data_IF_040835111047
#
_entry.id   IF_040835111047
#
_cell.length_a   1.000
_cell.length_b   1.000
_cell.length_c   1.000
_cell.angle_alpha   90.00
_cell.angle_beta   90.00
_cell.angle_gamma   90.00
#
_symmetry.space_group_name_H-M   'P 1'
#
loop_
_entity.id
_entity.type
_entity.pdbx_description
1 polymer ?
#
# COMPACT_ATOMS: atom_id res chain seq x y z
N UNK A 1 -15.93 12.95 2.07
CA UNK A 1 -16.35 11.66 1.87
C UNK A 1 -16.23 10.64 1.10
N UNK A 2 -16.27 9.56 1.38
CA UNK A 2 -15.62 8.83 -0.27
C UNK A 2 -17.59 8.61 -1.42
N UNK A 3 -17.12 8.98 -2.71
CA UNK A 3 -18.38 8.62 -3.22
C UNK A 3 -19.11 6.78 -3.51
N UNK A 4 -20.18 6.73 -3.65
CA UNK A 4 -20.72 5.38 -3.78
C UNK A 4 -19.38 4.94 -5.23
N UNK A 5 -20.34 3.50 -5.15
CA UNK A 5 -19.86 2.39 -6.35
C UNK A 5 -18.08 2.81 -7.09
N UNK A 6 -16.99 2.97 -6.25
CA UNK A 6 -16.08 3.66 -6.40
C UNK A 6 -15.03 3.09 -5.85
N UNK A 7 -14.04 2.58 -6.16
CA UNK A 7 -12.41 2.24 -6.53
C UNK A 7 -11.60 3.29 -6.18
N UNK A 8 -10.89 3.24 -4.97
CA UNK A 8 -9.49 4.27 -4.70
C UNK A 8 -8.89 2.87 -4.44
N UNK A 9 -7.50 3.64 -4.72
CA UNK A 9 -6.25 3.06 -4.05
C UNK A 9 -6.01 4.60 -2.87
N UNK A 10 -5.85 3.67 -1.42
CA UNK A 10 -4.99 3.96 -0.30
C UNK A 10 -3.74 4.17 -0.21
N UNK A 11 -3.27 5.59 0.14
CA UNK A 11 -1.93 5.68 0.98
C UNK A 11 -1.81 5.52 2.76
N UNK A 12 -1.33 4.55 3.02
CA UNK A 12 -0.77 5.09 4.37
C UNK A 12 0.42 5.39 4.23
N UNK A 13 1.39 6.15 5.65
CA UNK A 13 2.40 6.71 6.02
C UNK A 13 3.18 4.72 6.54
N UNK A 14 3.88 4.90 6.36
CA UNK A 14 4.82 3.90 6.84
C UNK A 14 5.78 4.39 8.24
N UNK A 15 6.96 4.75 7.33
CA UNK A 15 8.16 5.63 7.56
C UNK A 15 8.27 6.65 6.85
N UNK A 16 9.30 7.68 7.39
CA UNK A 16 10.31 8.26 6.63
C UNK A 16 12.02 8.05 6.60
N UNK A 17 12.75 7.54 5.73
CA UNK A 17 14.34 6.99 5.80
C UNK A 17 15.08 7.42 4.53
N UNK A 18 16.21 8.34 5.22
CA UNK A 18 16.91 9.03 3.70
C UNK A 18 16.05 10.31 3.36
N UNK A 19 15.06 10.65 3.80
CA UNK A 19 13.67 11.67 3.22
C UNK A 19 13.51 10.80 2.36
N UNK A 20 13.42 9.66 1.75
CA UNK A 20 12.36 8.81 1.50
C UNK A 20 11.23 8.36 2.30
N UNK A 21 10.05 8.88 1.73
CA UNK A 21 8.85 8.07 2.88
C UNK A 21 8.41 6.92 1.76
N UNK A 22 7.70 6.15 2.86
CA UNK A 22 7.63 4.85 2.58
C UNK A 22 6.19 4.99 2.54
N UNK A 23 5.04 4.59 1.77
CA UNK A 23 3.52 3.96 1.79
C UNK A 23 3.02 2.76 1.49
N UNK A 24 2.13 2.19 2.62
CA UNK A 24 1.79 1.34 2.43
C UNK A 24 0.32 1.35 1.53
N UNK A 25 0.34 0.51 0.66
CA UNK A 25 -0.80 0.34 -0.79
C UNK A 25 -1.80 0.03 -0.28
N UNK A 26 -2.95 0.33 -0.29
CA UNK A 26 -4.00 -0.48 -0.53
C UNK A 26 -5.39 -0.37 -1.53
N UNK A 27 -6.46 -1.34 -1.31
CA UNK A 27 -7.24 -1.15 -2.53
C UNK A 27 -9.03 -0.79 -1.28
N UNK A 28 -9.17 0.66 -1.67
CA UNK A 28 -10.68 0.81 -0.73
C UNK A 28 -11.96 0.96 -1.69
N UNK A 29 -12.95 -0.08 -1.86
CA UNK A 29 -14.16 -0.34 -2.37
C UNK A 29 -15.31 0.39 -1.83
N UNK A 30 -15.89 1.18 -2.09
CA UNK A 30 -17.29 1.12 -1.93
C UNK A 30 -18.60 0.87 -2.63
N UNK A 31 -19.88 0.49 -2.15
CA UNK A 31 -20.29 -0.19 -2.66
C UNK A 31 -22.01 0.32 -2.49
N UNK A 32 -23.45 -0.05 -3.17
CA UNK A 32 -24.57 0.67 -2.75
C UNK A 32 -25.09 0.21 -1.93
N UNK A 33 -25.04 -1.17 -1.20
CA UNK A 33 -25.33 -2.53 -0.30
C UNK A 33 -24.66 -2.49 1.10
N UNK A 34 -25.02 -2.38 2.20
CA UNK A 34 -24.37 -2.84 3.49
C UNK A 34 -23.77 -4.18 3.30
N UNK A 35 -22.55 -4.68 3.70
CA UNK A 35 -21.63 -3.55 4.18
C UNK A 35 -21.02 -3.52 3.10
N UNK A 36 -20.84 -2.00 2.88
CA UNK A 36 -20.39 -0.61 1.32
C UNK A 36 -19.52 -0.46 1.23
N UNK A 37 -18.21 -0.89 2.25
CA UNK A 37 -17.29 -0.47 2.39
C UNK A 37 -16.08 -1.35 2.70
N UNK A 38 -15.22 -1.07 2.22
CA UNK A 38 -14.06 -2.35 2.22
C UNK A 38 -12.99 -2.15 1.78
N UNK A 39 -12.14 -2.47 2.32
CA UNK A 39 -10.40 -2.06 2.24
C UNK A 39 -9.64 -3.24 2.44
N UNK A 40 -9.30 -3.27 1.17
CA UNK A 40 -7.91 -4.54 0.51
C UNK A 40 -6.79 -4.20 0.69
N UNK A 41 -5.63 -4.70 1.35
CA UNK A 41 -4.37 -5.17 1.13
C UNK A 41 -3.50 -5.84 1.19
N UNK A 42 -1.77 -5.78 1.33
CA UNK A 42 -1.33 -7.05 1.82
C UNK A 42 -0.29 -6.59 2.96
N UNK A 43 -0.74 -7.08 3.86
CA UNK A 43 0.33 -6.93 4.95
C UNK A 43 1.16 -7.72 5.46
N UNK A 44 2.66 -7.44 6.21
CA UNK A 44 3.91 -8.38 7.26
C UNK A 44 3.40 -8.66 8.03
N UNK A 45 2.09 -8.64 8.66
CA UNK A 45 1.78 -7.99 10.12
C UNK A 45 2.10 -9.66 11.15
N UNK A 46 2.30 -10.72 10.60
CA UNK A 46 2.19 -11.96 11.17
C UNK A 46 3.52 -12.42 10.88
N UNK A 47 4.11 -13.08 12.13
CA UNK A 47 5.53 -14.32 11.99
C UNK A 47 5.50 -15.22 10.82
N UNK A 48 6.20 -15.63 10.40
CA UNK A 48 7.65 -14.80 9.69
C UNK A 48 7.96 -14.28 9.24
N UNK A 49 8.47 -12.63 9.49
CA UNK A 49 8.36 -11.33 8.82
C UNK A 49 8.73 -11.65 7.83
N UNK A 50 8.42 -11.66 6.53
CA UNK A 50 8.17 -12.05 5.08
C UNK A 50 7.27 -12.26 4.14
N UNK A 51 6.44 -12.76 4.65
CA UNK A 51 5.07 -13.39 4.51
C UNK A 51 3.87 -12.54 3.83
N UNK A 52 4.39 -11.70 2.82
CA UNK A 52 2.68 -10.97 2.33
C UNK A 52 1.53 -11.64 2.38
N UNK A 53 0.09 -10.98 3.30
CA UNK A 53 -0.87 -11.72 3.38
C UNK A 53 -2.06 -10.52 2.90
N UNK A 54 -2.92 -11.30 2.02
CA UNK A 54 -4.03 -10.66 1.62
C UNK A 54 -4.73 -10.48 2.78
N UNK A 55 -5.47 -9.12 3.29
CA UNK A 55 -6.23 -8.40 4.63
C UNK A 55 -7.15 -7.79 3.77
N UNK A 56 -8.23 -8.59 4.18
CA UNK A 56 -9.43 -7.62 3.52
C UNK A 56 -10.47 -7.52 5.10
N UNK A 57 -10.86 -5.99 4.90
CA UNK A 57 -11.31 -5.66 6.50
C UNK A 57 -12.59 -4.43 6.00
N UNK A 58 -14.16 -4.60 6.69
CA UNK A 58 -14.81 -3.98 6.55
C UNK A 58 -14.04 -2.39 7.29
N UNK A 59 -14.52 -0.76 6.55
CA UNK A 59 -13.76 0.05 7.09
C UNK A 59 -15.06 0.90 6.88
N UNK A 60 -15.66 1.83 7.90
CA UNK A 60 -16.93 3.03 7.73
C UNK A 60 -16.01 3.79 7.15
N UNK A 61 -14.67 4.25 7.45
CA UNK A 61 -14.37 5.37 6.56
C UNK A 61 -12.41 5.14 6.95
N UNK A 62 -12.26 5.13 5.73
CA UNK A 62 -10.34 5.21 5.23
C UNK A 62 -9.90 6.12 6.31
N UNK A 63 -10.46 7.29 6.18
CA UNK A 63 -9.79 8.72 6.96
C UNK A 63 -9.36 8.21 8.12
N UNK A 64 -10.10 7.74 8.43
CA UNK A 64 -10.19 7.26 10.37
C UNK A 64 -8.58 6.69 10.92
N UNK A 65 -8.11 6.10 9.61
CA UNK A 65 -6.39 5.48 9.94
C UNK A 65 -5.61 6.59 10.22
N UNK A 66 -4.91 6.61 11.46
CA UNK A 66 -4.00 7.93 11.94
C UNK A 66 -2.66 7.89 10.65
N UNK A 67 -2.51 6.76 10.00
CA UNK A 67 -1.03 6.60 8.85
C UNK A 67 -2.40 6.76 7.63
N UNK A 68 -3.67 7.09 7.56
CA UNK A 68 -4.04 7.23 6.51
C UNK A 68 -3.45 9.08 5.71
N UNK A 69 -3.20 9.06 4.46
CA UNK A 69 -2.58 10.11 4.01
C UNK A 69 -3.77 10.83 2.86
N UNK A 70 -3.53 9.74 1.98
CA UNK A 70 -4.57 9.94 0.87
C UNK A 70 -5.43 8.67 0.31
N UNK A 71 -6.81 8.87 -0.30
CA UNK A 71 -7.44 8.30 -0.93
C UNK A 71 -7.82 8.84 -2.54
N UNK A 72 -7.24 7.94 -3.18
CA UNK A 72 -7.50 8.78 -4.74
C UNK A 72 -8.46 7.88 -5.49
N UNK A 73 -9.79 8.36 -5.88
CA UNK A 73 -10.33 7.81 -7.04
C UNK A 73 -9.34 6.98 -8.04
N UNK A 74 -9.89 5.79 -8.62
CA UNK A 74 -9.24 5.14 -9.81
C UNK A 74 -10.32 4.83 -11.13
N UNK A 75 -11.40 4.50 -10.44
CA UNK A 75 -12.72 4.11 -11.45
C UNK A 75 -13.53 3.32 -10.86
N UNK A 76 -14.70 3.25 -11.28
CA UNK A 76 -15.79 3.01 -10.70
C UNK A 76 -15.46 1.15 -10.11
N UNK A 77 -16.78 1.25 -8.97
CA UNK A 77 -16.28 -0.06 -8.16
C UNK A 77 -17.05 -1.47 -8.96
N UNK A 78 -16.41 -2.62 -9.00
CA UNK A 78 -16.37 -4.02 -9.90
C UNK A 78 -17.22 -4.62 -9.12
N UNK A 79 -17.35 -4.12 -7.89
CA UNK A 79 -18.03 -5.02 -7.04
C UNK A 79 -16.76 -6.11 -5.72
N UNK A 80 -16.90 -6.50 -5.04
CA UNK A 80 -16.34 -7.09 -4.15
C UNK A 80 -15.67 -8.31 -4.65
N UNK A 81 -16.86 -9.24 -5.52
CA UNK A 81 -16.97 -10.44 -5.68
C UNK A 81 -15.52 -9.81 -6.67
N UNK A 82 -15.59 -9.43 -7.72
CA UNK A 82 -14.50 -9.18 -8.56
C UNK A 82 -13.50 -8.69 -8.37
N UNK A 83 -13.37 -8.03 -7.39
CA UNK A 83 -12.24 -7.37 -6.64
C UNK A 83 -11.41 -8.46 -6.00
N UNK A 84 -12.01 -9.26 -5.13
CA UNK A 84 -11.59 -10.58 -4.45
C UNK A 84 -11.17 -11.42 -5.43
N UNK A 85 -12.05 -11.88 -6.07
CA UNK A 85 -11.40 -12.85 -7.39
C UNK A 85 -10.12 -12.38 -8.10
N UNK A 86 -9.83 -11.09 -8.16
CA UNK A 86 -8.95 -10.50 -9.13
C UNK A 86 -7.64 -10.51 -7.90
N UNK A 87 -7.93 -10.13 -6.89
CA UNK A 87 -6.35 -10.33 -5.06
C UNK A 87 -6.50 -11.66 -5.55
N UNK A 88 -7.09 -12.66 -5.16
CA UNK A 88 -6.41 -14.15 -5.07
C UNK A 88 -6.05 -14.60 -5.92
N UNK A 89 -5.95 -13.97 -7.40
CA UNK A 89 -5.49 -14.59 -8.55
C UNK A 89 -3.60 -13.98 -8.66
N UNK A 90 -3.54 -13.08 -7.65
CA UNK A 90 -2.16 -12.53 -7.46
C UNK A 90 -1.36 -13.63 -6.73
N UNK A 91 -0.30 -14.13 -7.04
CA UNK A 91 0.66 -15.30 -6.95
C UNK A 91 1.76 -14.43 -5.75
N UNK A 92 1.09 -13.74 -5.08
CA UNK A 92 2.18 -13.50 -3.43
C UNK A 92 3.20 -14.43 -3.60
N UNK A 93 4.13 -13.80 -3.21
CA UNK A 93 5.77 -14.49 -2.88
C UNK A 93 6.29 -15.71 -4.26
N UNK A 94 5.45 -15.53 -4.74
CA UNK A 94 6.62 -16.27 -5.96
C UNK A 94 7.01 -15.82 -6.86
N UNK A 95 8.58 -16.09 -6.57
CA UNK A 95 9.53 -15.30 -6.98
C UNK A 95 9.81 -15.40 -8.85
N UNK A 96 9.26 -16.48 -9.41
CA UNK A 96 8.89 -16.83 -10.88
C UNK A 96 7.28 -15.39 -11.61
N UNK A 97 6.43 -15.44 -10.78
CA UNK A 97 5.69 -14.41 -11.10
C UNK A 97 5.77 -13.02 -11.01
N UNK A 98 6.65 -12.03 -9.85
CA UNK A 98 7.25 -10.93 -9.93
C UNK A 98 7.28 -10.08 -11.25
N UNK A 99 6.50 -9.27 -11.41
CA UNK A 99 6.51 -8.41 -12.40
C UNK A 99 7.99 -7.60 -13.34
N UNK A 100 8.16 -8.11 -13.98
CA UNK A 100 9.43 -7.37 -14.91
C UNK A 100 9.99 -5.80 -13.82
N UNK A 101 11.18 -5.83 -13.72
CA UNK A 101 12.05 -4.44 -13.15
C UNK A 101 11.40 -4.69 -11.52
N UNK A 102 10.74 -5.67 -11.01
CA UNK A 102 10.33 -5.23 -9.76
C UNK A 102 11.33 -6.13 -8.78
N UNK A 103 11.77 -5.77 -7.59
CA UNK A 103 12.83 -6.50 -6.72
C UNK A 103 12.33 -7.55 -6.12
N UNK A 104 11.15 -7.37 -5.50
CA UNK A 104 9.93 -7.97 -4.63
C UNK A 104 9.18 -7.78 -4.56
N UNK A 105 7.99 -8.67 -4.11
CA UNK A 105 6.39 -8.05 -3.99
C UNK A 105 6.94 -7.20 -2.41
N UNK A 106 5.78 -6.37 -2.85
CA UNK A 106 5.29 -5.22 -2.40
C UNK A 106 3.55 -4.44 -2.17
N UNK A 107 3.41 -4.31 -1.05
CA UNK A 107 1.29 -3.84 -1.16
C UNK A 107 1.56 -2.90 -2.60
N UNK A 108 2.41 -2.01 -2.86
CA UNK A 108 2.26 -1.66 -4.61
C UNK A 108 2.56 -2.66 -5.34
N UNK A 109 3.44 -3.35 -5.32
CA UNK A 109 3.34 -4.48 -6.84
C UNK A 109 1.95 -5.21 -6.51
N UNK A 110 1.68 -5.56 -5.31
CA UNK A 110 0.37 -6.31 -5.31
C UNK A 110 -0.74 -5.86 -6.18
N UNK A 111 -0.80 -4.16 -5.68
CA UNK A 111 -1.86 -3.36 -6.20
C UNK A 111 -1.65 -3.15 -7.21
N UNK A 112 -0.51 -3.00 -7.97
CA UNK A 112 -0.80 -2.79 -9.12
C UNK A 112 -0.79 -3.85 -10.03
N UNK A 113 -0.94 -5.15 -9.69
CA UNK A 113 -1.25 -6.52 -10.42
C UNK A 113 -2.38 -6.98 -10.29
N UNK A 114 -3.09 -6.44 -8.63
CA UNK A 114 -4.23 -6.61 -8.78
C UNK A 114 -5.26 -5.61 -9.83
N UNK A 115 -5.00 -4.45 -10.19
CA UNK A 115 -5.56 -3.80 -11.00
C UNK A 115 -5.23 -3.60 -12.33
N UNK A 116 -3.91 -4.73 -12.88
CA UNK A 116 -4.08 -5.03 -14.18
C UNK A 116 -4.48 -6.15 -14.43
N UNK A 117 -5.12 -7.25 -13.45
CA UNK A 117 -5.76 -8.18 -14.01
C UNK A 117 -7.50 -7.50 -14.11
N UNK A 118 -7.66 -6.47 -12.90
CA UNK A 118 -9.15 -6.08 -13.52
C UNK A 118 -9.32 -5.48 -14.38
N UNK A 119 -8.42 -4.44 -15.19
CA UNK A 119 -8.31 -3.95 -16.53
C UNK A 119 -8.47 -4.77 -17.30
N UNK A 120 -7.73 -5.93 -17.21
CA UNK A 120 -7.17 -7.35 -18.42
C UNK A 120 -8.71 -7.49 -18.68
N UNK A 121 -9.88 -8.41 -17.88
CA UNK A 121 -10.98 -8.88 -17.49
C UNK A 121 -12.10 -7.77 -17.51
N UNK A 122 -11.63 -6.87 -18.06
CA UNK A 122 -12.52 -5.42 -18.39
C UNK A 122 -13.63 -4.90 -17.51
N UNK A 123 -12.98 -5.50 -15.92
CA UNK A 123 -14.21 -5.44 -14.39
C UNK A 123 -13.67 -3.74 -14.36
N UNK A 124 -12.87 -2.96 -14.70
CA UNK A 124 -12.58 -1.65 -14.56
C UNK A 124 -12.06 -0.67 -16.04
N UNK A 125 -12.64 0.08 -16.23
CA UNK A 125 -11.50 1.12 -17.15
C UNK A 125 -10.87 1.84 -16.04
N UNK A 126 -9.19 1.96 -16.78
CA UNK A 126 -7.90 2.54 -16.38
C UNK A 126 -8.48 4.01 -17.00
N UNK A 127 -8.16 5.11 -16.08
CA UNK A 127 -8.03 6.22 -16.64
C UNK A 127 -6.70 6.35 -17.45
N UNK A 128 -5.54 5.93 -16.98
CA UNK A 128 -4.51 5.94 -17.32
C UNK A 128 -3.30 4.92 -17.58
N UNK A 129 -2.66 4.78 -18.18
CA UNK A 129 -1.56 3.73 -17.54
C UNK A 129 -0.92 3.50 -15.87
N UNK A 130 -0.82 2.13 -15.43
CA UNK A 130 -0.34 2.01 -14.44
C UNK A 130 0.80 3.22 -13.48
N UNK A 131 1.82 3.45 -14.62
CA UNK A 131 2.91 4.15 -14.22
C UNK A 131 3.00 5.51 -13.80
N UNK A 132 2.01 5.94 -14.86
CA UNK A 132 1.27 7.35 -14.85
C UNK A 132 0.80 7.83 -13.45
N UNK A 133 -0.48 6.47 -13.34
CA UNK A 133 -1.11 6.64 -11.95
C UNK A 133 -0.05 6.55 -10.69
N UNK A 134 0.80 5.84 -10.81
CA UNK A 134 2.15 5.32 -9.58
C UNK A 134 2.46 6.91 -9.73
N UNK A 135 2.99 7.10 -10.23
CA UNK A 135 3.71 8.85 -10.25
C UNK A 135 3.03 9.97 -9.44
N UNK A 136 1.64 9.93 -10.28
CA UNK A 136 0.56 11.36 -9.83
C UNK A 136 0.37 11.06 -8.19
N UNK A 137 0.28 9.40 -7.64
CA UNK A 137 0.28 8.71 -6.50
C UNK A 137 0.50 9.25 -5.31
N UNK A 138 2.02 8.63 -5.88
CA UNK A 138 2.98 9.31 -5.04
C UNK A 138 3.24 10.94 -4.64
N UNK A 139 3.10 11.66 -5.98
CA UNK A 139 3.56 13.07 -5.66
C UNK A 139 2.17 13.73 -5.11
N UNK A 140 0.79 13.38 -5.33
CA UNK A 140 -0.12 13.53 -4.29
C UNK A 140 -0.25 13.04 -2.62
N UNK A 141 0.59 12.00 -2.67
CA UNK A 141 0.16 11.34 -1.16
C UNK A 141 1.97 12.40 -0.41
N UNK A 142 2.99 12.55 -1.10
CA UNK A 142 3.94 13.90 -0.44
C UNK A 142 3.62 14.94 -0.31
N UNK A 143 2.18 15.83 -1.01
CA UNK A 143 1.98 16.99 -0.68
C UNK A 143 1.17 16.93 0.27
N UNK A 144 0.29 16.01 0.28
CA UNK A 144 -0.62 15.62 1.66
C UNK A 144 0.20 14.97 2.75
N UNK A 145 1.44 15.01 2.94
CA UNK A 145 2.07 14.39 3.88
C UNK A 145 1.37 14.92 5.72
N UNK A 146 1.84 16.23 5.61
CA UNK A 146 1.34 17.43 6.66
C UNK A 146 -0.29 16.77 7.12
N UNK A 147 -1.08 16.14 6.20
CA UNK A 147 -2.21 15.96 6.13
C UNK A 147 -2.87 14.50 7.14
N UNK A 148 -1.42 13.51 7.29
CA UNK A 148 -1.72 12.58 8.07
C UNK A 148 -2.77 12.12 9.34
N UNK A 149 -3.32 11.21 9.11
CA UNK A 149 -4.59 11.27 10.58
C UNK A 149 -5.96 12.57 10.02
N UNK A 150 -5.87 13.20 8.79
CA UNK A 150 -6.64 14.06 7.88
C UNK A 150 -6.63 13.66 6.36
N UNK A 151 -6.76 12.37 6.43
CA UNK A 151 -6.76 11.90 4.54
C UNK A 151 -7.85 12.38 3.90
N UNK A 152 -6.85 13.30 2.92
CA UNK A 152 -7.91 13.93 2.03
C UNK A 152 -8.11 12.64 1.15
N UNK A 153 -9.34 13.23 0.79
CA UNK A 153 -10.06 11.67 -0.56
C UNK A 153 -10.67 12.64 -1.56
N UNK A 154 -9.99 12.17 -3.05
CA UNK A 154 -10.23 12.66 -4.13
C UNK A 154 -11.00 11.61 -4.60
N UNK A 155 -12.38 12.18 -5.18
CA UNK A 155 -13.18 11.42 -5.87
C UNK A 155 -13.27 12.05 -6.93
N UNK A 156 -12.51 12.70 -8.07
CA UNK A 156 -12.56 12.92 -9.21
C UNK A 156 -11.64 12.75 -10.08
N UNK A 157 -11.12 12.31 -11.16
CA UNK A 157 -9.64 11.90 -11.41
C UNK A 157 -8.06 13.50 -11.67
N UNK A 158 -9.07 14.56 -11.57
CA UNK A 158 -8.25 15.73 -11.83
C UNK A 158 -7.02 15.94 -11.31
N UNK A 159 -6.90 14.65 -10.13
CA UNK A 159 -5.42 14.25 -9.70
C UNK A 159 -4.33 13.68 -10.54
N UNK A 160 -4.73 13.27 -11.59
CA UNK A 160 -4.06 12.69 -12.72
C UNK A 160 -3.42 13.54 -13.71
N UNK A 161 -4.39 14.72 -13.73
CA UNK A 161 -3.66 15.36 -15.24
C UNK A 161 -2.92 16.63 -14.75
N UNK A 162 -2.19 16.19 -13.48
CA UNK A 162 -1.08 17.11 -13.21
C UNK A 162 0.03 17.27 -13.55
N UNK A 163 0.77 17.88 -14.29
CA UNK A 163 1.87 17.80 -15.09
C UNK A 163 3.25 17.77 -13.65
N UNK A 164 3.72 16.45 -13.20
CA UNK A 164 4.20 15.99 -12.74
C UNK A 164 5.48 16.78 -13.75
N UNK A 165 6.40 17.99 -13.58
CA UNK A 165 7.37 17.78 -14.41
C UNK A 165 8.44 17.27 -14.15
N UNK A 166 8.72 16.28 -15.22
CA UNK A 166 10.47 15.09 -15.06
C UNK A 166 11.03 15.56 -14.54
N UNK A 167 11.58 16.58 -14.35
CA UNK A 167 12.85 17.55 -13.31
C UNK A 167 13.19 17.43 -12.15
N UNK A 168 11.89 17.40 -11.67
CA UNK A 168 11.44 17.80 -9.89
C UNK A 168 12.04 16.40 -9.19
N UNK A 169 11.08 15.55 -9.89
CA UNK A 169 11.47 13.97 -9.22
C UNK A 169 12.45 13.13 -10.61
N UNK A 170 13.31 13.51 -10.20
CA UNK A 170 14.55 12.23 -10.44
C UNK A 170 14.05 10.84 -10.39
N UNK A 171 14.75 10.02 -11.00
CA UNK A 171 14.37 8.27 -10.73
C UNK A 171 13.74 7.95 -9.21
N UNK A 172 13.11 8.02 -8.82
CA UNK A 172 12.82 7.33 -7.54
C UNK A 172 13.17 6.36 -7.28
N UNK A 173 14.12 7.12 -6.28
CA UNK A 173 15.29 5.22 -5.49
C UNK A 173 13.91 4.68 -5.06
N UNK A 174 14.20 3.58 -6.41
CA UNK A 174 13.85 2.13 -6.00
C UNK A 174 14.45 2.01 -4.61
N UNK A 175 13.45 1.47 -3.70
CA UNK A 175 14.23 0.86 -2.22
C UNK A 175 14.53 -0.15 -2.69
N UNK A 176 14.98 -0.11 -3.38
CA UNK A 176 16.42 -1.69 -3.21
C UNK A 176 17.34 -2.07 -1.98
N UNK A 177 17.01 -1.66 -0.77
CA UNK A 177 17.86 -2.06 0.69
C UNK A 177 17.51 -3.48 0.73
N UNK A 178 17.68 -4.55 0.30
CA UNK A 178 17.01 -5.58 1.65
C UNK A 178 17.39 -4.86 2.43
N UNK A 179 16.29 -5.50 3.84
CA UNK A 179 15.87 -4.84 5.20
C UNK A 179 17.29 -5.64 5.42
N UNK A 180 18.53 -4.92 5.81
CA UNK A 180 19.39 -5.43 6.69
C UNK A 180 18.98 -5.73 8.22
N UNK A 181 19.36 -7.13 8.07
CA UNK A 181 19.50 -7.88 9.43
C UNK A 181 19.80 -7.31 10.22
N UNK A 182 19.03 -6.33 11.22
CA UNK A 182 19.00 -5.64 12.05
C UNK A 182 19.46 -6.96 13.29
N UNK A 183 20.48 -7.84 13.72
CA UNK A 183 20.87 -8.21 14.45
C UNK A 183 20.64 -8.22 15.95
N UNK A 184 19.28 -9.18 15.98
CA UNK A 184 18.68 -8.77 17.47
C UNK A 184 20.07 -9.57 18.59
N UNK A 185 20.48 -8.67 19.74
CA UNK A 185 21.51 -9.01 20.08
C UNK A 185 21.62 -10.55 20.54
N UNK A 186 22.29 -11.06 20.58
CA UNK A 186 22.16 -12.43 21.16
C UNK A 186 21.74 -12.70 22.43
N UNK A 187 21.29 -13.50 22.48
CA UNK A 187 20.67 -13.48 23.96
C UNK A 187 22.05 -14.04 24.99
N UNK A 188 22.90 -13.96 24.94
CA UNK A 188 24.46 -14.27 25.77
C UNK A 188 24.67 -12.66 26.53
N UNK A 189 24.09 -12.01 26.61
CA UNK A 189 24.50 -10.83 27.28
C UNK A 189 23.69 -11.10 28.82
N UNK A 190 22.45 -11.85 28.84
CA UNK A 190 21.89 -11.77 30.31
C UNK A 190 22.13 -12.75 31.33
N UNK A 191 22.85 -13.86 31.67
CA UNK A 191 23.77 -14.68 32.24
C UNK A 191 24.38 -13.78 32.86
N UNK A 192 25.46 -13.15 32.93
CA UNK A 192 26.31 -12.12 33.41
C UNK A 192 26.00 -11.38 34.75
N UNK A 193 24.36 -10.79 34.60
CA UNK A 193 24.09 -10.04 35.73
C UNK A 193 23.54 -10.46 36.97
N UNK A 194 23.34 -12.11 36.64
CA UNK A 194 22.54 -12.79 38.25
C UNK A 194 24.03 -13.55 39.11
N UNK A 195 24.85 -13.31 38.82
CA UNK A 195 26.11 -13.98 39.69
C UNK A 195 27.18 -13.13 40.49
N UNK A 196 26.56 -11.85 40.24
CA UNK A 196 27.34 -10.76 41.20
C UNK A 196 26.40 -10.59 42.41
N UNK A 197 25.72 -10.68 42.69
CA UNK A 197 24.76 -10.45 44.11
C UNK A 197 24.27 -11.64 45.60
N UNK A 198 25.30 -12.85 44.87
CA UNK A 198 24.93 -13.67 45.99
C UNK A 198 27.02 -14.53 46.31
N UNK A 199 27.63 -13.41 47.18
CA UNK A 199 28.61 -13.99 47.84
C UNK A 199 28.86 -12.69 49.58
N UNK A 200 28.43 -13.69 50.93
CA UNK A 200 28.10 -13.52 52.11
C UNK A 200 28.80 -12.78 52.32
#
# INVERSE_FOLDING_TARGET
>A
MSAPNTLYITLQHLKTVDYNTEFHWGLYITGSSPPSRHLLSVTDANPPIMDLRIELREVEDPRRAPTMVVCLKIANSPGLTALHSAASAVRLMDNGQLPHGEPQWTSRVWVKEVLYILAKRGCIQMPWGLDKIERNFLYTANENMLCTGKAKVYNELAWLTRSVDDAIYGPMPIVTKPRSRTELPSKSSYAEAAARSSRP
#
